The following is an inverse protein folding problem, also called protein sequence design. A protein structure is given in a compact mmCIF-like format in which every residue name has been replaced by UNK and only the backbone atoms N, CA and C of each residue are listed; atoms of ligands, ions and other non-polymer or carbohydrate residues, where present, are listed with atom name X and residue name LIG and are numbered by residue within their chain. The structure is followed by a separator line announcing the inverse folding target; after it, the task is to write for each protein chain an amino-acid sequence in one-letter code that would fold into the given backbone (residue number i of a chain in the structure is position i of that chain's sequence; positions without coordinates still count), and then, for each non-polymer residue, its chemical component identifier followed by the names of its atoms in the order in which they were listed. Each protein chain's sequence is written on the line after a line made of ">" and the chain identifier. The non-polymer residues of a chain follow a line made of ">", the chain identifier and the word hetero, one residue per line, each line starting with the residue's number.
data_IF_893873734095
#
_entry.id   IF_893873734095
#
_cell.length_a   1.000
_cell.length_b   1.000
_cell.length_c   1.000
_cell.angle_alpha   90.00
_cell.angle_beta   90.00
_cell.angle_gamma   90.00
#
_symmetry.space_group_name_H-M   'P 1'
#
loop_
_entity.id
_entity.type
_entity.pdbx_description
1 polymer ?
#
# COMPACT_ATOMS: atom_id res chain seq x y z
N UNK A 1 -24.77 38.46 -73.94
CA UNK A 1 -24.04 37.10 -74.12
C UNK A 1 -23.61 36.58 -72.69
N UNK A 2 -24.54 36.96 -71.19
CA UNK A 2 -24.30 37.26 -70.15
C UNK A 2 -24.98 35.63 -69.70
N UNK A 3 -26.07 35.42 -69.71
CA UNK A 3 -26.93 34.58 -68.97
C UNK A 3 -26.16 32.78 -68.92
N UNK A 4 -25.54 32.59 -70.22
CA UNK A 4 -25.64 30.86 -70.24
C UNK A 4 -24.16 30.60 -69.08
N UNK A 5 -23.55 31.34 -68.64
CA UNK A 5 -22.17 31.30 -67.96
C UNK A 5 -22.69 31.10 -66.65
N UNK A 6 -23.70 31.86 -66.12
CA UNK A 6 -24.09 32.30 -64.63
C UNK A 6 -25.11 31.11 -64.65
N UNK A 7 -25.69 30.67 -65.45
CA UNK A 7 -26.43 28.59 -65.30
C UNK A 7 -25.71 27.81 -65.04
N UNK A 8 -24.46 27.89 -65.97
CA UNK A 8 -23.46 27.01 -65.86
C UNK A 8 -22.54 26.74 -64.45
N UNK A 9 -22.39 27.75 -63.87
CA UNK A 9 -21.94 28.07 -62.60
C UNK A 9 -23.09 27.50 -61.40
N UNK A 10 -24.02 28.15 -61.70
CA UNK A 10 -25.10 27.49 -60.61
C UNK A 10 -25.71 25.99 -60.46
N UNK A 11 -25.47 24.80 -61.50
CA UNK A 11 -25.65 24.08 -61.98
C UNK A 11 -24.20 23.15 -61.11
N UNK A 12 -22.97 23.79 -61.39
CA UNK A 12 -21.82 23.19 -60.77
C UNK A 12 -21.68 23.21 -59.27
N UNK A 13 -22.20 24.16 -58.95
CA UNK A 13 -22.66 24.45 -57.21
C UNK A 13 -23.43 23.74 -57.23
N UNK A 14 -24.65 23.28 -57.37
CA UNK A 14 -26.04 22.39 -57.05
C UNK A 14 -25.29 21.22 -56.84
N UNK A 15 -24.22 20.79 -58.12
CA UNK A 15 -23.91 19.28 -57.92
C UNK A 15 -22.99 19.27 -57.01
N UNK A 16 -21.73 20.17 -56.96
CA UNK A 16 -20.73 20.12 -55.61
C UNK A 16 -21.82 19.83 -54.02
N UNK A 17 -22.88 20.55 -54.01
CA UNK A 17 -23.16 20.72 -52.31
C UNK A 17 -24.07 19.13 -52.60
N UNK A 18 -24.82 18.46 -53.32
CA UNK A 18 -25.29 17.20 -53.38
C UNK A 18 -24.04 16.02 -53.55
N UNK A 19 -22.73 16.52 -54.16
CA UNK A 19 -21.73 15.82 -53.60
C UNK A 19 -21.43 15.29 -52.28
N UNK A 20 -21.26 17.00 -51.63
CA UNK A 20 -20.65 16.97 -50.10
C UNK A 20 -21.72 16.31 -48.85
N UNK A 21 -23.24 16.70 -49.76
CA UNK A 21 -24.30 15.99 -48.52
C UNK A 21 -24.14 14.04 -48.70
N UNK A 22 -24.34 13.69 -50.00
CA UNK A 22 -23.69 12.09 -50.31
C UNK A 22 -22.71 11.97 -49.54
N UNK A 23 -21.68 12.44 -49.93
CA UNK A 23 -20.63 12.06 -48.59
C UNK A 23 -20.75 12.04 -47.15
N UNK A 24 -21.70 13.24 -46.90
CA UNK A 24 -21.76 13.35 -45.25
C UNK A 24 -22.47 12.40 -44.58
N UNK A 25 -23.40 12.15 -45.38
CA UNK A 25 -24.70 11.07 -45.17
C UNK A 25 -23.77 9.79 -45.62
N UNK A 26 -23.03 9.29 -46.44
CA UNK A 26 -22.48 7.97 -46.47
C UNK A 26 -20.96 7.63 -45.29
N UNK A 27 -20.71 8.62 -44.94
CA UNK A 27 -19.33 8.89 -43.73
C UNK A 27 -20.29 8.72 -42.24
N UNK A 28 -21.43 9.53 -42.35
CA UNK A 28 -21.47 10.05 -40.75
C UNK A 28 -22.80 8.61 -40.06
N UNK A 29 -23.46 8.30 -41.18
CA UNK A 29 -24.47 7.30 -40.92
C UNK A 29 -23.47 5.61 -40.14
N UNK A 30 -22.85 5.18 -40.67
CA UNK A 30 -22.37 4.23 -40.65
C UNK A 30 -21.54 4.12 -39.41
N UNK A 31 -20.46 5.68 -38.98
CA UNK A 31 -20.30 5.87 -37.57
C UNK A 31 -21.11 5.80 -36.23
N UNK A 32 -22.04 6.33 -36.55
CA UNK A 32 -23.11 6.59 -35.61
C UNK A 32 -24.07 4.98 -35.39
N UNK A 33 -24.37 4.32 -36.32
CA UNK A 33 -24.62 3.42 -36.17
C UNK A 33 -23.73 2.58 -35.42
N UNK A 34 -22.27 2.23 -35.67
CA UNK A 34 -21.47 1.72 -35.03
C UNK A 34 -21.29 2.35 -33.45
N UNK A 35 -21.22 3.28 -33.25
CA UNK A 35 -21.03 3.69 -31.92
C UNK A 35 -22.21 3.26 -31.28
N UNK A 36 -23.77 3.47 -32.05
CA UNK A 36 -25.10 2.67 -31.07
C UNK A 36 -24.29 1.01 -30.75
N UNK A 37 -24.02 0.24 -31.66
CA UNK A 37 -23.56 -1.16 -31.67
C UNK A 37 -22.74 -1.27 -30.47
N UNK A 38 -21.72 -0.55 -30.37
CA UNK A 38 -20.78 -0.29 -29.47
C UNK A 38 -21.57 -0.02 -27.84
N UNK A 39 -22.08 0.63 -27.89
CA UNK A 39 -22.85 1.05 -26.91
C UNK A 39 -24.01 -0.13 -26.28
N UNK A 40 -24.67 -0.85 -27.44
CA UNK A 40 -25.46 -2.06 -26.69
C UNK A 40 -24.34 -3.16 -26.29
N UNK A 41 -22.96 -3.06 -26.79
CA UNK A 41 -22.75 -4.50 -26.37
C UNK A 41 -22.29 -4.12 -24.81
N UNK A 42 -21.62 -2.74 -25.02
CA UNK A 42 -21.06 -2.50 -23.40
C UNK A 42 -22.49 -2.69 -22.63
N UNK A 43 -23.34 -1.95 -22.62
CA UNK A 43 -24.61 -2.17 -21.59
C UNK A 43 -25.15 -4.13 -21.83
N UNK A 44 -25.00 -4.65 -22.73
CA UNK A 44 -25.35 -6.45 -22.63
C UNK A 44 -24.18 -6.83 -21.47
N UNK A 45 -22.62 -6.31 -22.08
CA UNK A 45 -21.85 -6.89 -20.93
C UNK A 45 -21.46 -6.54 -19.89
N UNK A 46 -21.85 -5.23 -19.26
CA UNK A 46 -22.60 -4.65 -17.62
C UNK A 46 -23.51 -5.78 -17.24
N UNK A 47 -24.35 -5.56 -17.81
CA UNK A 47 -25.52 -6.65 -17.25
C UNK A 47 -25.34 -8.21 -17.37
N UNK A 48 -24.59 -8.83 -17.71
CA UNK A 48 -23.92 -9.76 -17.74
C UNK A 48 -22.94 -10.46 -16.85
N UNK A 49 -22.15 -9.00 -16.46
CA UNK A 49 -21.45 -8.72 -15.08
C UNK A 49 -21.91 -8.86 -13.61
N UNK A 50 -23.32 -8.00 -13.85
CA UNK A 50 -24.06 -7.54 -12.70
C UNK A 50 -24.89 -9.07 -12.51
N UNK A 51 -25.19 -9.55 -13.64
CA UNK A 51 -26.17 -11.44 -13.49
C UNK A 51 -24.69 -12.05 -12.42
N UNK A 52 -23.89 -11.85 -13.10
CA UNK A 52 -22.39 -13.09 -12.46
C UNK A 52 -22.02 -12.37 -10.69
N UNK A 53 -22.35 -11.35 -10.86
CA UNK A 53 -22.09 -10.89 -9.49
C UNK A 53 -23.06 -11.68 -8.13
N UNK A 54 -24.70 -11.33 -9.09
CA UNK A 54 -25.80 -11.89 -8.36
C UNK A 54 -25.63 -13.37 -7.95
N UNK A 55 -24.92 -14.05 -8.83
CA UNK A 55 -25.01 -15.78 -8.79
C UNK A 55 -23.61 -16.42 -8.20
N UNK A 56 -22.74 -15.40 -7.95
CA UNK A 56 -21.36 -15.63 -6.74
C UNK A 56 -22.13 -15.28 -5.31
N UNK A 57 -23.13 -14.46 -5.33
CA UNK A 57 -23.56 -13.87 -3.89
C UNK A 57 -24.26 -14.95 -3.46
N UNK A 58 -25.30 -15.70 -4.42
CA UNK A 58 -26.47 -16.63 -4.06
C UNK A 58 -25.85 -18.23 -3.73
N UNK A 59 -24.52 -18.59 -4.04
CA UNK A 59 -23.80 -19.54 -3.89
C UNK A 59 -23.39 -19.43 -2.54
N UNK A 60 -23.02 -18.68 -1.80
CA UNK A 60 -22.71 -18.34 -0.30
C UNK A 60 -23.82 -19.02 0.57
N UNK A 61 -24.73 -19.91 0.53
CA UNK A 61 -25.41 -20.43 1.76
C UNK A 61 -24.67 -20.94 2.79
N UNK A 62 -25.53 -20.06 3.94
CA UNK A 62 -25.49 -20.19 5.48
C UNK A 62 -24.09 -20.21 6.05
N UNK A 63 -23.59 -18.81 6.23
CA UNK A 63 -22.92 -18.73 7.28
C UNK A 63 -23.40 -17.48 8.04
N UNK A 64 -23.78 -17.86 9.73
CA UNK A 64 -24.78 -16.66 10.54
C UNK A 64 -24.00 -15.16 9.38
N UNK A 65 -25.41 -14.40 9.62
CA UNK A 65 -25.66 -12.80 8.96
C UNK A 65 -24.61 -12.18 9.29
N UNK A 66 -23.25 -12.44 8.62
CA UNK A 66 -22.10 -11.62 8.50
C UNK A 66 -22.63 -9.79 8.38
N UNK A 67 -22.72 -9.40 9.57
CA UNK A 67 -23.67 -7.77 9.11
C UNK A 67 -22.64 -7.46 7.79
N UNK A 68 -22.70 -7.28 6.72
CA UNK A 68 -21.60 -6.23 6.08
C UNK A 68 -21.07 -5.28 6.23
N UNK A 69 -19.85 -5.32 6.42
CA UNK A 69 -19.09 -4.12 6.96
C UNK A 69 -19.18 -3.54 5.95
N UNK A 70 -19.77 -2.35 5.69
CA UNK A 70 -19.72 -1.30 4.64
C UNK A 70 -18.37 -0.25 4.78
N UNK A 71 -17.64 0.15 3.78
CA UNK A 71 -16.78 0.96 3.76
C UNK A 71 -17.31 2.31 4.16
N UNK A 72 -15.87 2.92 5.10
CA UNK A 72 -16.74 4.35 6.06
C UNK A 72 -17.35 5.32 5.43
N UNK A 73 -17.79 6.02 4.72
CA UNK A 73 -18.35 7.26 4.47
C UNK A 73 -17.06 8.15 3.69
N UNK A 74 -15.81 8.67 4.91
CA UNK A 74 -14.35 9.16 4.56
C UNK A 74 -13.60 8.42 3.19
N UNK A 75 -13.60 6.62 3.40
CA UNK A 75 -13.04 5.60 2.43
C UNK A 75 -13.44 5.90 1.01
N UNK A 76 -15.20 6.07 1.26
CA UNK A 76 -15.85 6.10 -0.23
C UNK A 76 -15.03 7.26 -0.61
N UNK A 77 -15.17 8.45 -0.07
CA UNK A 77 -15.24 9.54 -0.70
C UNK A 77 -13.63 9.74 -1.48
N UNK A 78 -12.63 9.21 -0.86
CA UNK A 78 -11.18 9.23 -1.20
C UNK A 78 -11.70 7.98 -2.65
N UNK A 79 -11.94 7.36 -2.81
CA UNK A 79 -12.46 6.72 -4.03
C UNK A 79 -13.45 7.72 -5.12
N UNK A 80 -14.31 7.84 -4.62
CA UNK A 80 -14.99 9.17 -5.46
C UNK A 80 -13.76 10.19 -5.95
N UNK A 81 -13.13 11.02 -5.44
CA UNK A 81 -11.90 11.74 -5.55
C UNK A 81 -10.97 11.07 -6.45
N UNK A 82 -10.62 9.75 -6.32
CA UNK A 82 -10.02 9.18 -7.19
C UNK A 82 -10.51 8.93 -8.92
N UNK A 83 -11.39 8.99 -8.94
CA UNK A 83 -12.31 8.64 -10.15
C UNK A 83 -12.27 10.28 -10.82
N UNK A 84 -12.58 11.08 -10.63
CA UNK A 84 -12.35 12.55 -10.79
C UNK A 84 -11.26 12.88 -11.44
N UNK A 85 -11.54 13.82 -12.32
CA UNK A 85 -10.21 14.41 -13.37
C UNK A 85 -8.46 14.43 -12.48
N UNK A 86 -7.54 14.68 -13.08
CA UNK A 86 -6.67 14.67 -11.65
C UNK A 86 -6.26 16.28 -11.09
N UNK A 87 -6.38 17.18 -12.14
CA UNK A 87 -7.11 18.81 -11.58
C UNK A 87 -7.84 18.89 -10.31
N UNK A 88 -8.99 18.46 -10.99
CA UNK A 88 -10.75 18.41 -9.36
C UNK A 88 -10.07 17.24 -8.52
N UNK A 89 -9.30 16.46 -8.79
CA UNK A 89 -8.57 15.16 -7.70
C UNK A 89 -7.56 16.26 -6.89
N UNK A 90 -6.93 16.61 -7.01
CA UNK A 90 -6.28 17.78 -6.40
C UNK A 90 -6.34 18.98 -5.50
N UNK A 91 -7.67 19.85 -6.34
CA UNK A 91 -8.67 20.57 -5.77
C UNK A 91 -9.16 19.92 -4.42
N UNK A 92 -9.68 19.17 -4.50
CA UNK A 92 -10.32 18.03 -3.44
C UNK A 92 -9.40 17.53 -2.70
N UNK A 93 -8.46 17.00 -2.72
CA UNK A 93 -7.44 16.93 -1.78
C UNK A 93 -6.57 17.99 -1.00
N UNK A 94 -6.42 19.40 -2.02
CA UNK A 94 -6.63 20.83 -1.57
C UNK A 94 -7.07 21.29 -0.25
N UNK A 95 -8.60 20.86 -0.32
CA UNK A 95 -9.53 21.27 0.36
C UNK A 95 -9.62 19.77 1.45
N UNK A 96 -8.32 19.25 1.83
CA UNK A 96 -7.97 18.56 3.09
C UNK A 96 -9.58 17.81 3.35
N UNK A 97 -9.59 16.67 2.69
CA UNK A 97 -11.00 15.91 2.62
C UNK A 97 -11.35 14.54 4.24
N UNK A 98 -9.94 14.79 4.64
CA UNK A 98 -9.75 14.18 6.19
C UNK A 98 -9.09 14.95 7.12
N UNK A 99 -9.43 15.85 7.19
CA UNK A 99 -9.03 16.95 8.11
C UNK A 99 -7.80 16.57 8.92
N UNK A 100 -6.36 16.45 7.46
CA UNK A 100 -5.40 15.99 8.20
C UNK A 100 -4.24 17.29 8.04
N UNK A 101 -4.46 17.89 6.75
CA UNK A 101 -3.34 18.75 6.33
C UNK A 101 -3.17 19.72 7.47
N UNK A 102 -3.63 20.43 8.13
CA UNK A 102 -3.71 21.34 8.79
C UNK A 102 -2.90 20.57 10.30
N UNK A 103 -2.60 19.28 10.53
CA UNK A 103 -2.47 18.80 12.17
C UNK A 103 -0.46 18.96 12.07
N UNK A 104 -0.28 19.86 12.60
CA UNK A 104 0.91 19.85 12.57
C UNK A 104 1.79 19.23 14.08
N UNK A 105 1.35 18.50 15.13
CA UNK A 105 1.77 17.48 15.87
C UNK A 105 0.26 16.64 15.75
N UNK A 106 0.86 15.60 15.66
CA UNK A 106 -0.42 14.03 16.10
C UNK A 106 -0.76 14.08 17.72
N UNK A 107 0.21 14.40 18.13
CA UNK A 107 -0.37 14.75 19.92
C UNK A 107 -1.61 15.05 20.47
N UNK A 108 -2.02 16.77 19.17
CA UNK A 108 -2.52 17.38 19.47
C UNK A 108 -4.33 17.00 18.95
N UNK A 109 -3.97 16.37 17.94
CA UNK A 109 -5.28 15.79 17.49
C UNK A 109 -6.45 14.85 18.47
N UNK A 110 -7.73 15.29 18.45
CA UNK A 110 -8.63 14.40 19.44
C UNK A 110 -9.49 13.46 18.25
N UNK A 111 -9.81 12.47 18.64
CA UNK A 111 -10.44 11.56 17.72
C UNK A 111 -12.17 12.23 17.94
N UNK A 112 -12.43 12.09 16.75
CA UNK A 112 -13.81 12.13 16.10
C UNK A 112 -15.08 11.60 17.09
N UNK A 113 -16.21 12.17 17.20
CA UNK A 113 -16.59 11.13 18.07
C UNK A 113 -18.15 10.15 16.61
N UNK A 114 -18.65 10.85 15.50
CA UNK A 114 -19.44 10.42 14.40
C UNK A 114 -18.57 10.13 13.69
N UNK A 115 -16.91 10.58 13.18
CA UNK A 115 -16.80 10.22 11.66
C UNK A 115 -15.23 10.01 11.69
N UNK A 116 -15.55 8.45 11.29
CA UNK A 116 -14.53 7.42 11.61
C UNK A 116 -14.12 6.71 10.51
N UNK A 117 -12.93 6.57 10.11
CA UNK A 117 -12.21 6.48 8.62
C UNK A 117 -12.11 4.96 9.08
N UNK A 118 -11.62 4.20 10.16
CA UNK A 118 -11.19 2.97 10.52
C UNK A 118 -12.55 2.22 10.92
N UNK A 119 -12.94 1.40 10.26
CA UNK A 119 -14.59 0.49 11.03
C UNK A 119 -13.79 -0.25 12.19
N UNK A 120 -14.62 -0.97 13.26
CA UNK A 120 -14.89 -1.02 14.24
C UNK A 120 -13.70 -3.01 13.81
N UNK A 121 -13.26 -3.66 14.66
CA UNK A 121 -12.72 -4.72 14.51
C UNK A 121 -13.86 -5.83 14.29
N UNK A 122 -15.34 -5.72 14.84
CA UNK A 122 -16.01 -6.35 15.10
C UNK A 122 -16.23 -6.58 13.32
N UNK A 123 -15.98 -5.98 12.64
CA UNK A 123 -16.29 -6.02 11.14
C UNK A 123 -15.09 -6.83 10.57
N UNK A 124 -14.30 -7.20 11.14
CA UNK A 124 -13.06 -8.76 10.23
C UNK A 124 -12.29 -7.95 9.55
N UNK A 125 -12.30 -6.51 9.24
CA UNK A 125 -11.43 -5.48 7.92
C UNK A 125 -10.51 -5.19 9.28
N UNK A 126 -10.51 -4.58 10.37
CA UNK A 126 -9.33 -4.35 11.15
C UNK A 126 -7.85 -5.55 11.82
N UNK A 127 -7.24 -4.96 12.08
CA UNK A 127 -5.98 -5.63 12.69
C UNK A 127 -6.52 -6.50 13.95
N UNK A 128 -5.78 -7.77 13.57
CA UNK A 128 -5.96 -9.16 15.01
C UNK A 128 -5.57 -8.47 16.32
N UNK A 129 -6.15 -8.12 17.64
CA UNK A 129 -6.01 -7.86 18.80
C UNK A 129 -4.99 -8.93 19.51
N UNK A 130 -5.23 -10.53 18.91
CA UNK A 130 -4.83 -11.62 19.36
C UNK A 130 -3.20 -11.13 18.81
N UNK A 131 -3.04 -11.39 17.53
CA UNK A 131 -2.21 -10.98 16.87
C UNK A 131 -0.70 -9.83 18.00
N UNK A 132 -0.98 -9.06 17.96
CA UNK A 132 -0.68 -8.05 18.93
C UNK A 132 0.09 -8.53 20.03
N UNK A 133 -1.15 -9.00 21.14
CA UNK A 133 -0.77 -9.65 22.62
C UNK A 133 -0.26 -11.20 22.32
N UNK A 134 0.17 -11.87 20.87
CA UNK A 134 0.89 -12.97 20.79
C UNK A 134 2.25 -12.51 20.43
N UNK A 135 2.45 -11.09 19.88
CA UNK A 135 3.98 -10.91 19.65
C UNK A 135 4.19 -9.75 20.65
N UNK A 136 3.44 -9.31 21.87
CA UNK A 136 3.76 -8.46 22.98
C UNK A 136 4.70 -9.84 24.13
N UNK A 137 3.77 -10.63 24.24
CA UNK A 137 4.14 -12.09 24.99
C UNK A 137 5.50 -13.16 24.84
N UNK A 138 5.78 -12.37 23.59
CA UNK A 138 6.88 -13.61 22.24
C UNK A 138 6.21 -14.63 22.52
N UNK A 139 5.28 -15.03 22.02
CA UNK A 139 5.04 -16.71 21.90
C UNK A 139 5.15 -16.79 20.43
N UNK A 140 5.61 -17.86 20.46
CA UNK A 140 6.01 -19.08 19.30
C UNK A 140 4.65 -18.82 18.13
N UNK A 141 5.33 -18.41 17.00
CA UNK A 141 4.03 -18.41 15.75
C UNK A 141 3.99 -16.34 15.66
N UNK A 142 4.21 -16.02 16.87
CA UNK A 142 4.13 -14.67 16.62
C UNK A 142 5.22 -13.76 16.10
N UNK A 143 4.66 -13.17 15.08
CA UNK A 143 5.37 -12.40 13.79
C UNK A 143 5.33 -11.35 13.34
N UNK A 144 6.25 -10.16 13.05
CA UNK A 144 6.22 -8.96 12.96
C UNK A 144 6.77 -8.90 11.23
N UNK A 145 5.59 -8.19 10.52
CA UNK A 145 6.22 -8.06 9.21
C UNK A 145 5.46 -6.51 9.06
N UNK A 146 6.97 -6.41 8.52
CA UNK A 146 7.28 -4.52 8.10
C UNK A 146 7.69 -4.29 7.08
N UNK A 147 6.27 -3.88 6.25
CA UNK A 147 6.45 -3.92 4.46
C UNK A 147 7.19 -2.40 4.91
N UNK A 148 8.15 -2.74 4.23
CA UNK A 148 8.86 -1.36 3.56
C UNK A 148 8.66 -0.62 2.25
N UNK A 149 8.43 0.25 2.34
CA UNK A 149 8.02 1.29 1.07
C UNK A 149 9.78 1.96 0.77
N UNK A 150 9.88 1.40 0.02
CA UNK A 150 11.29 1.95 -0.35
C UNK A 150 11.39 3.56 -0.61
N UNK A 151 12.73 4.28 0.18
CA UNK A 151 12.89 5.65 0.30
C UNK A 151 12.07 6.14 1.51
N UNK A 152 11.70 5.51 2.09
CA UNK A 152 10.71 5.95 3.42
C UNK A 152 11.23 5.57 4.75
N UNK A 153 12.38 5.42 4.61
CA UNK A 153 13.56 5.76 5.97
C UNK A 153 13.73 4.98 6.74
N UNK A 154 13.06 2.80 6.21
CA UNK A 154 13.30 1.74 7.32
C UNK A 154 14.48 1.02 7.56
N UNK A 155 15.66 1.62 6.78
CA UNK A 155 16.76 1.11 7.36
C UNK A 155 17.36 1.10 8.80
N UNK A 156 16.64 2.17 9.78
CA UNK A 156 16.53 2.48 10.78
C UNK A 156 15.65 1.37 11.30
N UNK A 157 14.60 0.91 11.10
CA UNK A 157 13.73 0.22 11.43
C UNK A 157 14.71 -1.01 11.90
N UNK A 158 14.97 -1.84 10.92
CA UNK A 158 15.81 -3.15 11.49
C UNK A 158 16.43 -3.05 12.85
N UNK A 159 17.23 -1.68 13.21
CA UNK A 159 18.08 -1.18 14.20
C UNK A 159 17.14 -1.50 15.38
N UNK A 160 16.09 -1.07 15.16
CA UNK A 160 14.98 -0.66 16.26
C UNK A 160 14.39 -2.00 16.54
N UNK A 161 13.88 -2.70 15.17
CA UNK A 161 13.30 -4.37 15.85
C UNK A 161 14.69 -5.06 16.76
N UNK A 162 15.97 -5.03 16.31
CA UNK A 162 16.74 -5.56 17.10
C UNK A 162 16.95 -5.54 18.28
N UNK A 163 17.10 -4.17 18.58
CA UNK A 163 17.04 -3.49 20.12
C UNK A 163 15.85 -4.40 20.96
N UNK A 164 14.64 -4.51 20.61
CA UNK A 164 13.47 -4.91 20.72
C UNK A 164 13.43 -6.71 21.08
N UNK A 165 14.09 -7.57 19.83
CA UNK A 165 13.52 -9.02 19.80
C UNK A 165 15.28 -9.61 19.72
N UNK A 166 16.33 -8.74 19.71
CA UNK A 166 17.56 -9.48 19.94
C UNK A 166 17.99 -9.79 18.31
N UNK A 167 19.06 -9.64 18.29
CA UNK A 167 20.23 -10.47 16.81
C UNK A 167 19.40 -11.55 16.41
N UNK A 168 19.78 -12.45 16.74
CA UNK A 168 19.23 -13.75 16.71
C UNK A 168 18.57 -13.75 16.33
N UNK A 169 16.90 -13.04 16.71
CA UNK A 169 15.75 -12.93 16.15
C UNK A 169 15.58 -12.30 15.05
N UNK A 170 16.39 -11.95 14.37
CA UNK A 170 15.92 -10.88 13.32
C UNK A 170 17.21 -11.36 12.09
N UNK A 171 16.64 -11.10 10.61
CA UNK A 171 17.61 -11.18 9.63
C UNK A 171 18.10 -9.83 9.52
N UNK A 172 19.97 -10.82 8.56
CA UNK A 172 20.79 -9.68 9.14
C UNK A 172 20.71 -8.72 8.12
N UNK A 173 20.23 -8.39 7.26
CA UNK A 173 20.39 -7.44 6.52
C UNK A 173 19.07 -6.50 6.22
N UNK A 174 18.70 -5.58 6.97
CA UNK A 174 17.82 -4.68 7.12
C UNK A 174 16.71 -5.76 7.55
N UNK A 175 16.31 -6.17 8.30
CA UNK A 175 15.61 -7.23 8.61
C UNK A 175 14.89 -8.27 7.57
N UNK A 176 15.25 -8.03 6.23
CA UNK A 176 15.09 -8.96 5.39
C UNK A 176 15.52 -10.43 5.26
N UNK A 177 14.93 -11.38 4.97
CA UNK A 177 15.63 -12.68 4.41
C UNK A 177 16.35 -12.49 3.07
N UNK A 178 17.77 -13.29 3.17
CA UNK A 178 17.99 -13.76 1.92
C UNK A 178 17.08 -15.05 1.37
N UNK A 179 16.64 -15.02 -0.36
CA UNK A 179 16.21 -16.20 -0.23
C UNK A 179 17.57 -17.46 -1.08
N UNK A 180 18.56 -17.31 -0.80
CA UNK A 180 19.53 -18.05 -0.50
C UNK A 180 19.95 -18.60 -2.18
N UNK A 181 19.17 -18.27 -2.97
CA UNK A 181 19.42 -17.85 -4.45
C UNK A 181 20.62 -17.38 -4.99
N UNK A 182 21.37 -18.06 -6.02
CA UNK A 182 22.57 -17.73 -6.61
C UNK A 182 22.46 -16.06 -7.58
N UNK A 183 21.04 -15.41 -6.64
CA UNK A 183 20.76 -14.35 -7.64
C UNK A 183 21.25 -13.29 -7.04
N UNK A 184 22.32 -12.29 -7.44
CA UNK A 184 22.53 -11.05 -6.62
C UNK A 184 21.58 -10.47 -6.36
N UNK A 185 21.43 -9.54 -5.23
CA UNK A 185 20.21 -8.77 -4.81
C UNK A 185 18.86 -9.43 -4.22
N UNK A 186 18.56 -10.46 -3.48
CA UNK A 186 17.50 -11.19 -3.45
C UNK A 186 17.22 -10.65 -2.18
N UNK A 187 17.70 -9.76 -1.51
CA UNK A 187 17.33 -9.45 0.08
C UNK A 187 16.29 -8.34 0.02
N UNK A 188 15.28 -8.51 0.39
CA UNK A 188 13.90 -7.49 0.77
C UNK A 188 13.08 -8.27 -0.01
N UNK A 189 12.94 -9.09 -0.67
CA UNK A 189 11.86 -9.82 -2.07
C UNK A 189 10.96 -10.82 -1.33
N UNK A 190 10.74 -10.88 -0.34
CA UNK A 190 9.71 -11.99 -0.04
C UNK A 190 8.93 -11.78 0.13
N UNK A 191 7.90 -10.89 -0.66
CA UNK A 191 6.34 -10.57 -1.15
C UNK A 191 6.05 -11.08 -2.06
N UNK A 192 7.51 -12.43 -2.67
CA UNK A 192 6.70 -12.98 -3.77
C UNK A 192 6.61 -14.71 -3.21
N UNK A 193 7.31 -14.85 -1.72
CA UNK A 193 6.96 -16.25 -1.06
C UNK A 193 5.69 -16.48 -0.54
N UNK A 194 5.82 -18.13 -1.52
CA UNK A 194 4.22 -18.65 -0.63
C UNK A 194 4.26 -18.24 0.61
N UNK A 195 3.16 -18.89 1.54
CA UNK A 195 2.79 -18.71 2.68
C UNK A 195 3.42 -20.06 3.23
N UNK A 196 3.37 -21.03 2.49
CA UNK A 196 4.81 -22.35 3.18
C UNK A 196 5.61 -21.94 3.56
N UNK A 197 6.68 -21.20 2.36
CA UNK A 197 7.71 -20.68 2.63
C UNK A 197 7.75 -19.68 3.53
N UNK A 198 7.31 -19.14 3.81
CA UNK A 198 7.45 -17.89 4.56
C UNK A 198 7.42 -18.69 6.25
N UNK A 199 6.13 -19.67 6.38
CA UNK A 199 6.19 -20.36 7.49
C UNK A 199 7.11 -21.50 7.95
N UNK A 200 7.77 -22.27 6.85
CA UNK A 200 9.00 -22.64 6.77
C UNK A 200 10.07 -22.36 6.94
N UNK A 201 10.47 -21.07 6.64
CA UNK A 201 11.58 -19.70 7.07
C UNK A 201 11.38 -19.69 8.46
N UNK A 202 10.33 -19.12 8.83
CA UNK A 202 10.32 -18.73 10.22
C UNK A 202 10.20 -19.82 11.36
N UNK A 203 9.58 -21.00 11.00
CA UNK A 203 10.27 -21.86 11.86
C UNK A 203 11.45 -22.63 12.45
N UNK A 204 12.13 -22.55 11.05
CA UNK A 204 13.54 -23.06 11.05
C UNK A 204 14.49 -21.83 11.49
N UNK A 205 13.68 -20.30 11.23
CA UNK A 205 15.25 -19.79 12.00
C UNK A 205 14.72 -19.07 13.56
N UNK A 206 13.60 -18.79 13.89
CA UNK A 206 12.93 -18.36 15.06
C UNK A 206 13.02 -17.02 14.61
N UNK A 207 13.38 -16.60 13.90
CA UNK A 207 12.42 -15.19 13.49
C UNK A 207 11.44 -14.20 13.66
N UNK A 208 11.44 -13.51 14.74
CA UNK A 208 10.10 -12.40 15.46
C UNK A 208 9.96 -11.38 14.71
N UNK A 209 10.67 -11.16 13.20
CA UNK A 209 10.66 -9.88 12.40
C UNK A 209 11.12 -10.30 11.17
N UNK A 210 10.52 -10.34 9.92
CA UNK A 210 10.59 -10.15 8.57
C UNK A 210 10.18 -8.75 7.78
N UNK A 211 10.94 -8.17 7.21
CA UNK A 211 10.99 -7.23 6.17
C UNK A 211 10.53 -7.36 4.91
N UNK A 212 9.97 -7.04 4.40
CA UNK A 212 9.83 -6.58 2.28
C UNK A 212 10.59 -5.41 2.00
N UNK A 213 10.69 -5.44 1.09
CA UNK A 213 10.95 -3.12 0.18
C UNK A 213 10.56 -3.39 -1.08
N UNK A 214 11.01 -4.82 -1.89
CA UNK A 214 10.70 -4.60 -3.47
C UNK A 214 9.70 -5.22 -4.27
N UNK A 215 8.91 -6.06 -3.50
CA UNK A 215 8.16 -7.13 -4.17
C UNK A 215 7.00 -6.30 -3.73
N UNK A 216 5.45 -6.43 -4.34
CA UNK A 216 4.37 -5.96 -3.83
C UNK A 216 3.96 -6.75 -2.53
N UNK A 217 2.93 -6.14 -1.58
CA UNK A 217 3.09 -6.50 -0.42
C UNK A 217 1.88 -7.87 -0.25
N UNK A 218 2.31 -9.01 -0.18
CA UNK A 218 1.75 -10.63 -0.31
C UNK A 218 -0.14 -10.42 0.81
N UNK A 219 -0.52 -9.78 0.90
CA UNK A 219 -1.88 -9.74 1.32
C UNK A 219 -2.56 -10.78 1.64
N UNK A 220 -2.82 -11.59 0.36
CA UNK A 220 -3.03 -13.07 0.30
C UNK A 220 -2.81 -13.97 1.34
N UNK A 221 -1.45 -13.88 1.44
CA UNK A 221 -0.78 -14.89 1.92
C UNK A 221 -0.32 -14.45 3.45
N UNK A 222 -0.48 -13.61 3.78
CA UNK A 222 -0.38 -12.66 5.02
C UNK A 222 -1.94 -12.83 6.01
N UNK A 223 -2.71 -12.46 5.63
CA UNK A 223 -4.14 -12.11 6.28
C UNK A 223 -5.00 -12.85 6.02
N UNK A 224 -4.66 -13.99 4.87
CA UNK A 224 -5.67 -14.96 4.85
C UNK A 224 -5.29 -16.39 5.04
N UNK A 225 -4.04 -16.64 4.46
CA UNK A 225 -3.61 -18.23 4.33
C UNK A 225 -2.68 -18.32 5.27
N UNK A 226 -1.58 -17.53 6.26
CA UNK A 226 -0.92 -17.95 6.89
C UNK A 226 -1.26 -17.91 8.50
N UNK A 227 -2.55 -17.32 8.54
CA UNK A 227 -3.18 -17.70 10.10
C UNK A 227 -4.24 -18.79 9.62
N UNK A 228 -3.88 -19.31 8.85
CA UNK A 228 -5.10 -20.12 8.66
C UNK A 228 -4.42 -21.57 8.17
N UNK A 229 -3.19 -21.89 8.21
CA UNK A 229 -2.22 -23.02 7.36
C UNK A 229 -2.75 -23.92 8.72
N UNK A 230 -2.37 -25.36 8.14
CA UNK A 230 -2.32 -26.38 8.77
C UNK A 230 -1.47 -26.43 10.61
N UNK A 231 -2.08 -26.79 11.10
CA UNK A 231 -0.71 -26.91 12.64
C UNK A 231 0.13 -27.85 11.89
N UNK A 232 1.50 -27.40 12.18
CA UNK A 232 2.28 -28.64 11.72
C UNK A 232 2.35 -29.73 12.70
N UNK A 233 3.15 -31.01 12.34
CA UNK A 233 3.15 -31.91 13.44
C UNK A 233 4.05 -31.88 14.11
N UNK A 234 4.47 -30.76 14.34
CA UNK A 234 5.73 -30.62 15.92
C UNK A 234 4.67 -29.57 16.88
N UNK A 235 3.22 -29.52 16.47
CA UNK A 235 2.08 -28.90 17.40
C UNK A 235 2.74 -27.24 17.39
N UNK A 236 3.59 -26.53 16.44
CA UNK A 236 3.86 -25.32 17.04
C UNK A 236 2.50 -25.02 15.98
N UNK A 237 2.24 -23.45 16.66
CA UNK A 237 0.84 -22.60 16.91
C UNK A 237 1.24 -22.11 15.59
N UNK A 238 -0.15 -21.97 15.03
CA UNK A 238 -0.48 -20.91 13.69
C UNK A 238 0.32 -19.66 13.72
N UNK A 239 0.98 -19.44 12.71
CA UNK A 239 1.75 -18.25 12.69
C UNK A 239 0.66 -16.35 12.37
N UNK A 240 0.64 -15.62 13.23
CA UNK A 240 -0.08 -14.71 13.09
C UNK A 240 0.86 -13.72 13.29
N UNK A 241 0.79 -12.88 12.02
CA UNK A 241 1.64 -12.04 11.55
C UNK A 241 0.89 -10.27 11.94
N UNK A 242 1.71 -9.59 12.69
CA UNK A 242 1.26 -8.16 13.47
C UNK A 242 2.25 -7.75 11.91
N UNK A 243 1.14 -6.56 11.25
CA UNK A 243 1.46 -5.61 9.81
C UNK A 243 1.81 -4.85 10.67
N UNK A 244 3.41 -4.19 10.27
CA UNK A 244 3.66 -2.79 10.24
C UNK A 244 4.11 -2.07 8.88
N UNK A 245 3.59 -0.72 9.16
CA UNK A 245 4.57 -0.31 7.80
C UNK A 245 4.66 1.63 8.16
N UNK A 246 5.81 2.27 7.49
CA UNK A 246 6.14 3.24 7.20
C UNK A 246 5.37 3.87 5.91
N UNK A 247 4.77 5.17 5.54
CA UNK A 247 4.82 5.69 4.22
C UNK A 247 4.87 7.06 4.84
N UNK A 248 6.48 7.08 3.57
CA UNK A 248 6.11 8.81 2.90
C UNK A 248 5.56 9.62 1.89
N UNK A 249 5.42 10.74 2.46
CA UNK A 249 4.99 11.16 0.86
C UNK A 249 5.08 11.63 0.04
N UNK A 250 4.22 11.03 -0.85
CA UNK A 250 5.10 10.42 -2.40
C UNK A 250 5.74 11.05 -3.04
N UNK A 251 6.00 12.35 -2.89
CA UNK A 251 6.55 13.27 -3.76
C UNK A 251 7.71 13.72 -2.88
N UNK A 252 8.14 13.81 -1.63
CA UNK A 252 9.23 13.68 -0.86
C UNK A 252 9.74 11.93 -1.38
N UNK A 253 8.82 11.14 -1.51
CA UNK A 253 9.49 9.41 -1.66
C UNK A 253 10.21 9.61 -3.04
N UNK A 254 9.42 10.10 -4.32
CA UNK A 254 9.91 10.61 -5.74
C UNK A 254 11.30 10.97 -5.91
N UNK A 255 11.47 12.36 -5.02
CA UNK A 255 12.26 12.92 -4.97
C UNK A 255 14.04 12.55 -4.31
N UNK A 256 13.27 11.59 -3.57
CA UNK A 256 14.31 10.67 -2.69
C UNK A 256 14.95 9.87 -3.62
N UNK A 257 13.60 9.15 -4.26
CA UNK A 257 13.94 7.58 -5.91
C UNK A 257 14.70 8.76 -6.36
N UNK A 258 14.75 9.78 -7.21
CA UNK A 258 15.51 10.45 -7.87
C UNK A 258 17.15 11.00 -7.29
N UNK A 259 16.82 11.79 -6.26
CA UNK A 259 18.21 12.30 -5.31
C UNK A 259 19.41 10.68 -5.22
N UNK A 260 18.78 9.65 -5.18
CA UNK A 260 19.47 8.23 -4.92
C UNK A 260 20.23 7.40 -6.15
N UNK A 261 19.16 7.38 -6.96
CA UNK A 261 18.89 6.39 -8.12
C UNK A 261 19.11 7.21 -9.53
N UNK A 262 18.72 8.41 -10.01
CA UNK A 262 18.99 9.12 -10.68
C UNK A 262 20.47 9.70 -10.85
N UNK A 263 20.31 10.65 -9.77
CA UNK A 263 21.96 11.14 -9.60
C UNK A 263 23.20 10.46 -8.76
N UNK A 264 23.08 9.94 -7.45
CA UNK A 264 24.16 9.17 -6.72
C UNK A 264 24.94 7.80 -7.74
N UNK A 265 23.61 7.42 -7.75
CA UNK A 265 23.87 5.65 -8.94
C UNK A 265 23.73 5.56 -10.06
N UNK A 266 23.93 7.37 -11.09
CA UNK A 266 23.59 7.49 -12.12
C UNK A 266 25.03 7.40 -12.83
N UNK A 267 26.12 6.96 -11.91
CA UNK A 267 27.65 7.34 -12.94
C UNK A 267 28.01 8.22 -12.85
N UNK A 268 29.12 8.63 -13.34
CA UNK A 268 29.77 10.31 -12.79
C UNK A 268 29.30 11.10 -13.16
N UNK A 269 28.65 10.98 -14.63
CA UNK A 269 27.95 11.78 -15.82
C UNK A 269 27.32 12.53 -14.89
N UNK A 270 26.00 11.33 -14.21
CA UNK A 270 24.74 12.04 -13.28
C UNK A 270 25.40 13.10 -12.51
N UNK A 271 26.05 12.90 -11.88
CA UNK A 271 26.81 13.84 -10.77
C UNK A 271 27.10 15.39 -11.17
N UNK A 272 27.57 15.55 -12.17
CA UNK A 272 28.05 16.41 -12.61
C UNK A 272 27.12 17.36 -13.58
N UNK A 273 25.71 16.57 -13.92
CA UNK A 273 25.04 16.89 -15.03
C UNK A 273 23.74 15.85 -14.27
N UNK A 274 23.01 16.24 -13.71
CA UNK A 274 21.89 15.54 -13.68
C UNK A 274 20.67 15.56 -14.26
N UNK A 275 20.31 14.51 -14.37
CA UNK A 275 19.13 14.28 -15.72
C UNK A 275 17.50 15.18 -15.00
N UNK A 276 17.14 15.84 -16.15
CA UNK A 276 15.86 16.56 -15.85
C UNK A 276 14.93 15.51 -14.29
N UNK A 277 14.16 15.95 -13.64
CA UNK A 277 13.66 15.05 -12.66
C UNK A 277 12.23 14.30 -13.68
N UNK A 278 11.54 15.67 -14.06
CA UNK A 278 10.40 15.09 -14.01
C UNK A 278 10.78 14.13 -15.82
N UNK A 279 11.66 14.46 -16.39
CA UNK A 279 11.49 12.91 -17.19
C UNK A 279 12.29 12.22 -16.95
N UNK A 280 13.59 12.18 -15.87
CA UNK A 280 13.63 10.46 -15.57
C UNK A 280 13.11 9.74 -14.59
N UNK A 281 11.76 10.17 -13.93
CA UNK A 281 10.56 9.97 -13.40
C UNK A 281 9.81 9.44 -14.79
N UNK A 282 8.93 10.16 -15.90
CA UNK A 282 8.50 9.95 -16.55
C UNK A 282 8.76 8.42 -17.32
N UNK A 283 10.02 8.41 -17.39
CA UNK A 283 11.16 7.13 -18.32
C UNK A 283 10.71 6.16 -17.08
N UNK A 284 10.83 6.36 -15.96
CA UNK A 284 10.83 5.51 -15.10
C UNK A 284 9.47 4.18 -14.39
N UNK A 285 8.51 5.20 -14.77
CA UNK A 285 6.84 5.20 -14.66
C UNK A 285 6.63 4.11 -15.89
N UNK A 286 6.98 4.86 -17.01
CA UNK A 286 6.72 3.75 -18.73
C UNK A 286 7.32 3.02 -18.45
N UNK A 287 8.27 2.60 -18.04
CA UNK A 287 9.08 0.84 -17.24
C UNK A 287 8.64 0.62 -16.83
N UNK A 288 8.16 0.92 -15.81
CA UNK A 288 7.58 0.31 -14.57
C UNK A 288 5.99 -0.29 -14.82
N UNK A 289 5.49 0.25 -15.95
CA UNK A 289 4.02 0.17 -16.34
C UNK A 289 4.16 -0.81 -17.68
N UNK A 290 5.39 -0.95 -18.10
CA UNK A 290 5.34 -2.03 -19.40
C UNK A 290 5.96 -3.36 -19.05
N UNK A 291 6.66 -3.46 -17.82
CA UNK A 291 7.15 -5.11 -17.18
C UNK A 291 6.33 -4.79 -16.01
N UNK A 292 5.95 -6.07 -15.83
CA UNK A 292 5.29 -6.53 -14.95
C UNK A 292 6.17 -6.97 -13.77
N UNK A 293 6.06 -6.99 -12.38
CA UNK A 293 7.31 -7.03 -11.36
C UNK A 293 7.65 -8.45 -11.39
N UNK A 294 6.42 -9.27 -11.48
CA UNK A 294 6.65 -10.84 -11.44
C UNK A 294 7.19 -11.51 -12.61
N UNK A 295 7.24 -10.41 -13.78
CA UNK A 295 8.29 -11.18 -15.11
C UNK A 295 9.77 -10.61 -15.09
N UNK A 296 10.10 -9.35 -14.20
CA UNK A 296 11.32 -8.49 -14.27
C UNK A 296 11.27 -7.95 -13.00
N UNK A 297 12.03 -8.97 -12.11
CA UNK A 297 12.00 -8.93 -10.44
C UNK A 297 13.33 -7.93 -10.43
N UNK A 298 14.12 -7.93 -11.67
CA UNK A 298 15.25 -7.10 -11.53
C UNK A 298 14.93 -5.60 -11.70
N UNK A 299 14.18 -5.39 -11.91
CA UNK A 299 13.49 -3.74 -12.57
C UNK A 299 12.65 -3.38 -11.51
N UNK A 300 13.04 -3.72 -10.16
CA UNK A 300 12.49 -2.97 -8.72
C UNK A 300 12.83 -1.79 -8.77
N UNK A 301 13.62 -1.12 -9.19
CA UNK A 301 14.30 0.34 -9.61
C UNK A 301 12.97 1.17 -10.19
N UNK A 302 12.47 0.82 -11.42
CA UNK A 302 11.43 1.10 -11.58
C UNK A 302 10.22 0.92 -11.04
N UNK A 303 10.02 -0.14 -10.49
CA UNK A 303 8.57 -0.18 -10.04
C UNK A 303 9.01 0.76 -8.45
N UNK A 304 9.91 1.35 -7.98
CA UNK A 304 9.71 1.65 -6.95
C UNK A 304 9.88 3.33 -7.46
N UNK A 305 10.23 3.77 -8.29
CA UNK A 305 9.92 5.29 -9.37
C UNK A 305 8.90 5.88 -10.17
N UNK A 306 8.15 4.46 -10.21
CA UNK A 306 6.49 4.32 -10.40
C UNK A 306 5.74 5.81 -9.66
N UNK A 307 4.72 6.10 -10.46
CA UNK A 307 4.16 6.55 -9.55
C UNK A 307 3.13 6.14 -9.37
N UNK A 308 2.23 6.03 -8.27
CA UNK A 308 1.18 5.01 -7.40
C UNK A 308 1.71 4.10 -7.28
N UNK A 309 2.98 4.48 -6.64
CA UNK A 309 3.78 2.86 -6.35
C UNK A 309 3.47 2.40 -4.93
N UNK A 310 2.69 3.51 -4.12
CA UNK A 310 2.19 2.80 -2.82
C UNK A 310 1.06 2.21 -3.18
N UNK A 311 0.03 2.90 -3.32
CA UNK A 311 -1.44 2.11 -4.03
C UNK A 311 -1.36 0.88 -4.83
N UNK A 312 -0.11 0.77 -5.61
CA UNK A 312 -0.08 -0.73 -6.09
C UNK A 312 0.44 -1.69 -5.36
N UNK A 313 1.46 -1.18 -4.67
CA UNK A 313 2.41 -2.06 -3.97
C UNK A 313 1.63 -2.76 -3.19
N UNK A 314 0.12 -2.31 -2.22
CA UNK A 314 -0.32 -3.08 -1.80
C UNK A 314 -1.91 -3.44 -1.93
N UNK A 315 -2.44 -2.85 -3.26
CA UNK A 315 -3.30 -3.69 -4.08
C UNK A 315 -3.27 -5.07 -4.94
N UNK A 316 -1.72 -5.17 -5.41
CA UNK A 316 -1.35 -5.66 -6.74
C UNK A 316 -1.42 -7.49 -6.45
N UNK A 317 -1.64 -7.21 -5.04
CA UNK A 317 -1.73 -9.13 -4.34
C UNK A 317 -2.86 -9.57 -3.41
N UNK A 318 -3.79 -8.71 -3.21
CA UNK A 318 -4.91 -8.41 -2.24
C UNK A 318 -6.37 -9.16 -2.62
N UNK A 319 -5.83 -9.78 -3.58
CA UNK A 319 -7.19 -10.81 -4.47
C UNK A 319 -7.85 -9.80 -5.70
N UNK A 320 -8.61 -11.00 -6.76
CA UNK A 320 -9.09 -10.10 -7.32
C UNK A 320 -8.06 -9.39 -8.98
N UNK A 321 -8.61 -9.42 -9.29
CA UNK A 321 -7.88 -8.49 -10.65
C UNK A 321 -7.52 -7.39 -10.70
N UNK A 322 -6.12 -6.86 -10.29
CA UNK A 322 -5.96 -5.58 -10.82
C UNK A 322 -5.07 -5.12 -11.44
N UNK A 323 -5.71 -4.33 -12.79
CA UNK A 323 -4.27 -4.12 -14.08
C UNK A 323 -3.27 -3.36 -13.38
N UNK A 324 -1.64 -4.11 -14.48
CA UNK A 324 -0.90 -3.57 -13.66
C UNK A 324 -0.57 -2.12 -14.48
N UNK A 325 -1.30 -1.80 -15.71
CA UNK A 325 -1.34 -0.59 -16.41
C UNK A 325 -2.61 0.05 -16.29
N UNK A 326 -3.10 0.98 -15.90
CA UNK A 326 -4.39 1.06 -15.46
C UNK A 326 -4.39 2.38 -16.88
N UNK A 327 -3.51 2.61 -17.36
CA UNK A 327 -3.30 3.61 -18.64
C UNK A 327 -4.32 2.49 -20.12
N UNK A 328 -3.69 1.31 -20.12
CA UNK A 328 -4.42 0.53 -20.76
C UNK A 328 -6.32 0.16 -20.79
N UNK A 329 -6.87 0.30 -20.01
CA UNK A 329 -8.37 0.55 -19.31
C UNK A 329 -8.95 1.23 -20.06
N UNK A 330 -9.93 1.76 -20.49
CA UNK A 330 -10.91 2.27 -21.21
C UNK A 330 -11.09 3.46 -20.23
N UNK A 331 -11.05 3.57 -18.72
CA UNK A 331 -10.96 4.13 -18.02
C UNK A 331 -10.17 4.10 -16.95
N UNK A 332 -9.00 5.30 -17.35
CA UNK A 332 -8.00 4.98 -16.27
C UNK A 332 -8.22 5.35 -15.01
N UNK A 333 -8.74 5.96 -14.58
CA UNK A 333 -9.15 7.09 -13.28
C UNK A 333 -10.10 6.11 -12.47
N UNK A 334 -11.27 5.01 -13.13
CA UNK A 334 -11.66 4.36 -12.50
C UNK A 334 -10.71 3.21 -12.30
N UNK A 335 -9.96 2.59 -12.95
CA UNK A 335 -8.82 1.63 -12.18
C UNK A 335 -7.59 1.96 -11.46
N UNK A 336 -7.58 3.48 -11.68
CA UNK A 336 -6.56 3.64 -10.37
C UNK A 336 -7.74 4.02 -8.98
N UNK A 337 -8.76 4.36 -9.00
CA UNK A 337 -9.62 4.44 -8.28
C UNK A 337 -9.87 2.59 -7.62
N UNK A 338 -10.14 1.80 -8.33
CA UNK A 338 -9.93 0.36 -8.14
C UNK A 338 -8.14 0.13 -7.25
N UNK A 339 -7.51 0.50 -7.80
CA UNK A 339 -6.38 0.36 -7.38
C UNK A 339 -6.29 1.03 -5.92
N UNK A 340 -6.34 1.93 -5.85
CA UNK A 340 -6.10 2.50 -4.12
C UNK A 340 -7.60 1.83 -2.94
N UNK A 341 -9.15 1.68 -3.83
CA UNK A 341 -9.87 1.08 -3.13
C UNK A 341 -9.06 -0.59 -2.36
N UNK A 342 -8.53 -1.32 -3.34
CA UNK A 342 -7.87 -2.60 -2.81
C UNK A 342 -6.32 -2.19 -1.84
N UNK A 343 -5.84 -1.15 -1.98
CA UNK A 343 -4.69 -0.78 -1.19
C UNK A 343 -5.17 0.06 0.41
N UNK A 344 -6.20 0.28 0.23
CA UNK A 344 -6.90 0.53 1.56
C UNK A 344 -7.62 -0.07 2.19
N UNK A 345 -8.03 -1.06 1.39
CA UNK A 345 -8.82 -2.58 2.44
C UNK A 345 -7.60 -3.10 2.98
N UNK A 346 -6.46 -3.21 2.19
CA UNK A 346 -5.03 -3.73 3.03
C UNK A 346 -4.67 -3.05 4.06
N UNK A 347 -4.65 -1.96 3.99
CA UNK A 347 -3.74 -0.89 4.96
C UNK A 347 -4.94 -1.27 6.08
N UNK A 348 -6.39 -0.90 6.27
CA UNK A 348 -7.08 -1.06 7.29
C UNK A 348 -6.38 -2.20 8.37
N UNK A 349 -6.07 -3.16 7.90
CA UNK A 349 -5.68 -4.36 8.51
C UNK A 349 -4.32 -4.44 9.24
N UNK A 350 -3.77 -3.26 8.64
CA UNK A 350 -2.22 -2.65 9.45
C UNK A 350 -2.72 -2.60 11.15
N UNK A 351 -1.24 -3.05 11.92
CA UNK A 351 -1.55 -2.67 13.37
C UNK A 351 -0.90 -1.65 13.03
N UNK A 352 0.39 -1.38 12.73
CA UNK A 352 0.92 0.15 12.84
C UNK A 352 0.98 0.26 11.24
N UNK A 353 1.08 1.71 11.38
CA UNK A 353 0.67 2.49 9.94
C UNK A 353 1.37 4.01 10.03
N UNK A 354 2.44 3.98 9.70
CA UNK A 354 2.68 5.37 10.24
C UNK A 354 3.38 6.58 9.16
N UNK A 355 2.63 7.81 9.12
CA UNK A 355 3.26 8.93 8.11
C UNK A 355 4.46 8.95 9.02
N UNK A 356 5.61 8.96 7.80
CA UNK A 356 6.64 9.69 8.00
C UNK A 356 7.17 11.12 8.44
N UNK A 357 6.53 11.39 8.12
CA UNK A 357 6.22 12.60 8.85
C UNK A 357 5.71 12.92 10.28
N UNK A 358 5.36 12.12 11.03
CA UNK A 358 5.04 11.75 12.92
C UNK A 358 5.54 10.76 13.09
N UNK A 359 6.39 10.16 12.41
CA UNK A 359 7.41 8.63 12.93
C UNK A 359 7.88 8.78 14.30
N UNK A 360 7.92 10.05 14.96
CA UNK A 360 8.75 10.02 16.18
C UNK A 360 7.52 10.06 17.21
N UNK A 361 6.27 10.77 17.01
CA UNK A 361 5.29 10.09 18.00
C UNK A 361 4.46 8.47 17.36
N UNK A 362 5.16 7.73 16.85
CA UNK A 362 4.82 6.52 17.01
C UNK A 362 5.01 5.52 18.39
N UNK A 363 5.66 5.85 19.17
CA UNK A 363 6.01 5.80 20.63
C UNK A 363 4.88 4.29 21.07
N UNK A 364 3.94 5.07 21.07
CA UNK A 364 2.27 4.29 21.51
C UNK A 364 2.05 3.33 20.92
N UNK A 365 2.17 3.60 19.83
CA UNK A 365 1.54 2.36 18.77
C UNK A 365 2.34 0.93 18.63
N UNK A 366 4.24 1.60 19.29
CA UNK A 366 5.36 0.39 19.11
C UNK A 366 5.17 -0.69 20.48
N UNK A 367 4.70 0.23 21.52
CA UNK A 367 4.38 -0.07 23.12
C UNK A 367 3.43 -1.35 23.08
N UNK A 368 2.24 -1.30 22.37
CA UNK A 368 1.51 -2.68 22.23
C UNK A 368 2.02 -3.60 22.04
N UNK A 369 3.12 -3.81 21.18
CA UNK A 369 3.59 -4.84 20.81
C UNK A 369 5.04 -5.61 21.98
N UNK A 370 5.12 -4.62 22.86
CA UNK A 370 6.01 -4.32 23.90
C UNK A 370 7.21 -4.20 23.86
N UNK A 371 6.98 -3.27 22.48
CA UNK A 371 8.39 -2.40 22.05
C UNK A 371 8.49 -1.32 22.97
N UNK A 372 10.05 -0.91 23.25
CA UNK A 372 9.80 0.76 23.85
C UNK A 372 10.93 1.58 23.61
N UNK A 373 12.47 0.90 22.87
CA UNK A 373 13.33 2.19 22.52
C UNK A 373 13.32 2.18 21.13
N UNK A 374 12.41 2.99 21.07
CA UNK A 374 11.52 3.70 19.65
C UNK A 374 13.04 4.88 19.80
N UNK A 375 12.80 5.78 20.55
CA UNK A 375 13.50 6.92 21.13
C UNK A 375 15.17 7.04 21.19
N UNK A 376 15.28 5.62 21.47
CA UNK A 376 16.92 5.41 21.39
C UNK A 376 17.22 5.79 19.79
N UNK A 377 16.25 5.28 18.79
CA UNK A 377 16.73 5.19 17.51
C UNK A 377 16.02 6.31 16.38
N UNK A 378 16.87 7.54 16.24
CA UNK A 378 16.04 8.14 14.89
C UNK A 378 15.93 7.19 13.91
N UNK A 379 14.72 7.01 13.64
CA UNK A 379 14.41 6.09 12.62
C UNK A 379 14.11 6.90 11.50
N UNK A 380 14.30 8.24 11.58
CA UNK A 380 15.05 9.24 10.00
C UNK A 380 16.90 8.78 10.09
N UNK A 381 17.24 8.82 8.58
CA UNK A 381 18.72 8.31 9.07
C UNK A 381 19.49 9.05 9.18
N UNK A 382 19.72 9.80 10.38
CA UNK A 382 21.09 10.58 10.42
C UNK A 382 22.27 10.92 9.22
N UNK A 383 21.95 12.61 8.78
CA UNK A 383 22.91 13.10 8.10
C UNK A 383 22.22 14.02 7.27
N UNK A 384 23.36 14.79 6.65
CA UNK A 384 23.23 16.31 6.64
C UNK A 384 21.93 17.13 5.60
N UNK A 385 21.61 15.39 4.66
CA UNK A 385 21.02 15.64 3.50
C UNK A 385 19.48 14.90 3.52
N UNK A 386 18.29 15.08 4.68
CA UNK A 386 17.81 13.30 4.75
C UNK A 386 16.54 13.32 4.44
N UNK A 387 15.84 15.33 4.69
CA UNK A 387 14.68 15.59 4.44
C UNK A 387 14.81 15.93 2.77
N UNK A 388 14.19 15.25 2.08
CA UNK A 388 13.44 15.63 0.34
C UNK A 388 12.24 16.35 1.14
N UNK A 389 12.22 17.71 1.07
CA UNK A 389 10.78 18.51 0.65
C UNK A 389 11.11 18.74 -0.70
N UNK A 390 10.08 17.91 -1.39
CA UNK A 390 9.77 17.99 -2.48
C UNK A 390 9.31 19.24 -3.13
N UNK A 391 8.45 20.10 -2.51
CA UNK A 391 8.11 21.72 -2.63
C UNK A 391 9.35 22.60 -2.51
N UNK A 392 10.53 22.39 -2.02
CA UNK A 392 11.63 23.40 -2.13
C UNK A 392 12.28 22.60 -2.70
N UNK A 393 12.42 21.51 -3.08
CA UNK A 393 13.56 20.82 -4.04
C UNK A 393 12.88 20.82 -5.54
N UNK A 394 11.58 21.13 -6.13
CA UNK A 394 11.36 21.01 -7.04
C UNK A 394 10.95 22.73 -7.64
N UNK A 395 10.89 22.60 -9.05
CA UNK A 395 10.13 23.74 -9.24
C UNK A 395 8.62 23.74 -9.34
N UNK A 396 8.00 24.76 -9.05
CA UNK A 396 6.73 24.61 -9.05
C UNK A 396 5.77 24.24 -10.17
N UNK A 397 5.86 24.42 -11.28
CA UNK A 397 5.31 23.67 -12.07
C UNK A 397 5.82 21.71 -12.47
N UNK A 398 7.15 21.76 -11.64
CA UNK A 398 7.19 20.36 -11.60
C UNK A 398 6.21 19.75 -10.46
N UNK A 399 6.65 20.55 -9.26
CA UNK A 399 6.00 20.09 -8.05
C UNK A 399 4.22 19.66 -8.32
N UNK A 400 3.32 20.75 -9.22
CA UNK A 400 2.26 20.62 -9.09
C UNK A 400 1.82 19.27 -10.33
N UNK A 401 2.92 19.28 -11.30
CA UNK A 401 2.87 18.40 -12.31
C UNK A 401 2.73 16.80 -11.99
N UNK A 402 3.71 17.18 -10.73
CA UNK A 402 3.95 15.44 -10.22
C UNK A 402 3.14 15.24 -9.21
N UNK A 403 1.95 15.93 -8.43
CA UNK A 403 0.92 15.70 -7.69
C UNK A 403 -0.33 15.17 -8.42
N UNK A 404 -0.84 15.86 -9.54
CA UNK A 404 -1.73 15.50 -10.28
C UNK A 404 -1.19 13.80 -11.44
N UNK A 405 0.12 13.64 -11.60
CA UNK A 405 0.31 11.96 -11.35
C UNK A 405 0.28 11.11 -10.56
N UNK A 406 0.26 11.49 -9.41
CA UNK A 406 0.15 10.72 -8.19
C UNK A 406 -1.28 10.91 -7.27
N UNK A 407 -2.29 11.24 -7.74
CA UNK A 407 -3.64 11.68 -7.35
C UNK A 407 -3.77 10.06 -6.63
N UNK A 408 -3.74 8.80 -6.36
CA UNK A 408 -3.87 7.74 -5.85
C UNK A 408 -2.85 7.24 -4.38
N UNK A 409 -1.70 7.78 -4.92
CA UNK A 409 -0.81 7.70 -3.98
C UNK A 409 -1.06 9.35 -2.47
N UNK A 410 -1.15 9.83 -2.95
CA UNK A 410 -1.66 11.53 -2.65
C UNK A 410 -3.01 10.93 -1.39
N UNK A 411 -3.56 10.57 -1.81
CA UNK A 411 -5.22 10.18 -0.81
C UNK A 411 -4.41 8.89 -0.17
N UNK A 412 -4.35 7.99 -0.48
CA UNK A 412 -3.23 6.91 0.61
C UNK A 412 -2.78 7.31 1.54
N UNK A 413 -1.67 8.53 1.65
CA UNK A 413 -0.74 9.51 2.42
C UNK A 413 -1.93 10.05 3.62
N UNK A 414 -2.86 10.78 2.44
CA UNK A 414 -3.87 11.14 3.77
C UNK A 414 -4.90 10.16 4.19
N UNK A 415 -5.40 8.85 4.00
CA UNK A 415 -5.42 7.90 4.57
C UNK A 415 -4.41 7.41 5.54
N UNK A 416 -3.10 7.49 5.60
CA UNK A 416 -2.53 6.95 6.62
C UNK A 416 -2.07 7.51 7.60
N UNK A 417 -2.09 9.26 7.23
CA UNK A 417 -1.92 10.27 8.02
C UNK A 417 -3.82 9.57 8.80
N UNK A 418 -4.83 9.63 8.38
CA UNK A 418 -5.99 9.79 9.43
C UNK A 418 -5.99 8.36 10.25
N UNK A 419 -5.82 7.02 9.59
CA UNK A 419 -5.70 6.00 10.43
C UNK A 419 -4.61 5.69 11.50
N UNK A 420 -3.26 6.72 11.25
CA UNK A 420 -2.38 6.71 12.28
C UNK A 420 -2.99 7.67 13.17
N UNK A 421 -3.44 9.06 13.17
CA UNK A 421 -4.33 9.45 14.24
C UNK A 421 -5.46 8.94 15.00
N UNK A 422 -6.19 7.93 14.73
CA UNK A 422 -7.37 7.23 14.95
C UNK A 422 -6.71 6.00 15.82
N UNK A 423 -5.60 5.08 15.35
CA UNK A 423 -5.37 4.48 16.13
C UNK A 423 -4.23 5.13 17.13
N UNK A 424 -3.89 6.10 16.89
CA UNK A 424 -3.18 6.79 18.26
C UNK A 424 -4.88 7.42 19.64
N UNK A 425 -5.16 7.71 18.70
CA UNK A 425 -6.25 8.69 19.84
C UNK A 425 -7.40 8.18 20.11
N UNK A 426 -7.97 7.70 19.01
CA UNK A 426 -9.69 6.51 19.50
C UNK A 426 -9.43 5.37 20.22
N UNK A 427 -10.44 5.11 20.69
CA UNK A 427 -10.54 4.15 21.66
C UNK A 427 -10.61 2.92 20.36
N UNK A 428 -9.89 1.30 20.12
CA UNK A 428 -10.51 0.44 19.82
C UNK A 428 -11.67 0.01 20.20
N UNK A 429 -12.43 0.00 19.30
CA UNK A 429 -14.22 0.01 19.24
C UNK A 429 -14.10 -1.64 19.22
N UNK A 430 -13.12 -2.33 20.28
CA UNK A 430 -13.54 -3.73 20.55
C UNK A 430 -15.00 -4.12 20.30
N UNK A 431 -14.93 -5.42 19.87
CA UNK A 431 -16.25 -5.87 19.84
C UNK A 431 -16.83 -6.63 21.24
N UNK A 432 -17.55 -5.79 22.19
CA UNK A 432 -18.70 -6.24 23.24
C UNK A 432 -18.49 -7.82 23.29
N UNK A 433 -17.79 -8.41 23.83
CA UNK A 433 -17.44 -9.64 23.46
C UNK A 433 -18.40 -9.43 25.15
N UNK A 434 -19.65 -9.97 25.25
CA UNK A 434 -20.41 -10.69 26.53
C UNK A 434 -19.15 -11.90 27.38
N UNK A 435 -19.00 -11.22 28.40
CA UNK A 435 -18.02 -12.52 28.86
C UNK A 435 -18.74 -13.20 29.78
N UNK A 436 -19.09 -14.21 28.68
CA UNK A 436 -19.62 -15.45 29.62
C UNK A 436 -18.80 -16.94 29.48
N UNK A 437 -17.51 -16.30 29.34
CA UNK A 437 -16.49 -17.57 29.51
C UNK A 437 -16.08 -17.20 31.05
N UNK A 438 -16.90 -18.10 31.79
CA UNK A 438 -16.57 -18.84 33.45
C UNK A 438 -15.35 -18.63 33.37
N UNK A 439 -14.49 -17.53 34.93
CA UNK A 439 -13.86 -17.73 35.16
C UNK A 439 -13.60 -19.06 36.35
N UNK A 440 -13.13 -20.20 35.79
CA UNK A 440 -12.52 -21.12 36.31
C UNK A 440 -10.85 -20.57 36.61
N UNK A 441 -10.97 -20.54 37.98
CA UNK A 441 -9.57 -19.94 38.67
C UNK A 441 -8.94 -21.32 38.67
N UNK A 442 -8.01 -21.03 37.64
CA UNK A 442 -6.45 -22.20 37.83
C UNK A 442 -5.97 -21.60 38.70
N UNK A 443 -5.62 -21.36 40.24
CA UNK A 443 -4.64 -21.24 40.85
C UNK A 443 -3.16 -21.85 40.26
N UNK A 444 -2.00 -20.95 39.63
CA UNK A 444 -1.06 -21.35 39.65
C UNK A 444 0.12 -20.62 40.81
N UNK A 445 0.47 -22.28 40.97
CA UNK A 445 1.47 -21.86 42.13
C UNK A 445 2.56 -21.48 41.10
N UNK A 446 3.31 -20.55 41.35
CA UNK A 446 4.62 -20.29 41.45
C UNK A 446 5.61 -20.71 42.23
N UNK A 447 6.25 -21.88 41.57
CA UNK A 447 7.54 -21.90 42.38
C UNK A 447 8.84 -21.50 41.72
N UNK A 448 9.32 -20.45 42.67
CA UNK A 448 10.50 -19.46 42.56
C UNK A 448 11.52 -20.55 42.13
N UNK A 449 11.92 -21.02 40.29
CA UNK A 449 13.09 -21.11 40.39
C UNK A 449 14.32 -20.24 40.97
N UNK A 450 14.91 -20.30 41.93
CA UNK A 450 16.71 -19.80 42.43
C UNK A 450 17.51 -20.03 41.10
N UNK A 451 17.77 -19.93 40.33
CA UNK A 451 19.33 -20.13 39.09
C UNK A 451 20.52 -20.42 40.36
N UNK A 452 20.61 -21.62 40.65
CA UNK A 452 21.89 -22.00 41.46
C UNK A 452 22.94 -21.84 40.84
N UNK A 453 24.30 -20.53 40.34
CA UNK A 453 25.01 -20.10 39.88
C UNK A 453 25.72 -21.24 41.02
N UNK A 454 26.99 -21.93 40.24
CA UNK A 454 27.69 -22.26 41.07
C UNK A 454 29.17 -21.86 40.99
N UNK A 455 29.75 -21.66 42.31
CA UNK A 455 31.01 -21.15 42.06
C UNK A 455 32.00 -21.71 41.61
N UNK A 456 32.23 -22.17 40.54
CA UNK A 456 32.86 -22.69 39.55
C UNK A 456 33.07 -21.94 38.54
N UNK A 457 31.87 -21.64 37.56
CA UNK A 457 31.22 -20.50 36.89
C UNK A 457 32.26 -18.75 37.06
N UNK A 458 32.25 -18.37 38.29
CA UNK A 458 32.79 -17.27 38.40
C UNK A 458 34.12 -17.25 38.25
N UNK A 459 34.94 -18.32 39.07
CA UNK A 459 36.75 -18.86 38.72
C UNK A 459 36.98 -18.68 37.19
N UNK A 460 36.11 -18.91 36.25
CA UNK A 460 36.48 -18.86 34.69
C UNK A 460 36.53 -17.42 34.01
N UNK A 461 35.69 -16.47 34.57
CA UNK A 461 36.03 -15.17 34.42
C UNK A 461 37.04 -14.10 34.65
N UNK A 462 38.00 -14.29 35.60
CA UNK A 462 38.84 -13.81 35.44
C UNK A 462 40.36 -14.26 35.21
N UNK A 463 40.23 -15.04 34.36
CA UNK A 463 41.78 -15.23 33.46
C UNK A 463 41.61 -14.49 32.23
#
# INVERSE_FOLDING_TARGET
>A
MGSDAREKKRKRELRACFFAMGFLLCVLIPLLLLKRQMEARREKALQSLRKAATEIDSHMTISPKKTKCEASALRLKLIEIAMMSPEDALKEIDNDPLGVHNIKNASDWKCPRSERLLQPVACGSGPSPRAEAALNKKQKGAVLWFEHLSKAGGTSFCKFARQNVGFHRTPKYYCMPSDGAKIQGTDGRVGRWQEEKIAEYLRRTGHLVLANEWDAFPADALIHKLPNLPTPPDNSPPIEPVLATVVRDPLDRLVSAYKFWGITHGGPKAKDNPPDIVNWLDNRDRIARQRPHHLFPDDFLSQVARNNFASWKFAAKSGGSVPHNCLLEANPNECEARVLDRALDVLERFHILVPMTWQSTAAPLYRRLGWSKLDEIHVVPSGAKQNSAAQSDLQPTHYHSLRLRNIPDLLLFDFVQRAFLERLHCPRLEPSFSSSWSSTSVRNNVEEDTDHITEEERKKKSR
#
